data_IF_500321143280
#
_entry.id   IF_500321143280
#
_cell.length_a   1.000
_cell.length_b   1.000
_cell.length_c   1.000
_cell.angle_alpha   90.00
_cell.angle_beta   90.00
_cell.angle_gamma   90.00
#
_symmetry.space_group_name_H-M   'P 1'
#
loop_
_entity.id
_entity.type
_entity.pdbx_description
1 polymer ?
#
# COMPACT_ATOMS: atom_id res chain seq x y z
N UNK A 1 -24.31 19.40 10.27
CA UNK A 1 -24.01 20.60 9.41
C UNK A 1 -23.18 19.64 8.29
N UNK A 2 -23.71 19.33 7.14
CA UNK A 2 -22.77 18.89 5.84
C UNK A 2 -22.13 19.83 5.22
N UNK A 3 -20.67 19.75 5.69
CA UNK A 3 -19.97 20.91 4.90
C UNK A 3 -20.00 20.46 2.93
N UNK A 4 -20.15 21.12 2.44
CA UNK A 4 -20.47 20.55 1.36
C UNK A 4 -18.82 20.39 0.91
N UNK A 5 -18.50 19.05 -0.08
CA UNK A 5 -17.02 18.85 -0.67
C UNK A 5 -17.27 19.81 -1.84
N UNK A 6 -15.93 20.09 -1.84
CA UNK A 6 -15.60 21.00 -2.99
C UNK A 6 -14.44 20.27 -3.82
N UNK A 7 -14.81 20.37 -5.43
CA UNK A 7 -13.42 19.54 -5.78
C UNK A 7 -12.47 20.30 -5.96
N UNK A 8 -11.33 19.84 -5.90
CA UNK A 8 -9.69 20.10 -5.57
C UNK A 8 -8.94 20.14 -7.18
N UNK A 9 -9.91 20.37 -8.12
CA UNK A 9 -9.53 21.11 -9.53
C UNK A 9 -8.25 19.99 -10.01
N UNK A 10 -8.09 18.98 -9.65
CA UNK A 10 -7.18 17.68 -9.41
C UNK A 10 -7.01 17.09 -11.28
N UNK A 11 -8.13 17.69 -12.31
CA UNK A 11 -8.81 16.78 -13.60
C UNK A 11 -9.39 15.61 -12.97
N UNK A 12 -9.12 14.80 -11.84
CA UNK A 12 -9.49 13.27 -11.89
C UNK A 12 -10.72 13.73 -10.83
N UNK A 13 -12.06 12.40 -11.79
CA UNK A 13 -13.29 12.57 -10.96
C UNK A 13 -13.37 11.45 -10.18
N UNK A 14 -15.01 11.05 -9.73
CA UNK A 14 -15.08 10.10 -8.93
C UNK A 14 -15.27 8.75 -9.84
N UNK A 15 -15.33 9.03 -10.88
CA UNK A 15 -14.69 7.75 -11.87
C UNK A 15 -13.22 7.09 -11.97
N UNK A 16 -12.45 8.00 -11.81
CA UNK A 16 -11.02 7.97 -12.02
C UNK A 16 -10.24 6.61 -11.52
N UNK A 17 -10.03 5.53 -12.25
CA UNK A 17 -9.23 4.43 -11.64
C UNK A 17 -8.07 4.84 -11.46
N UNK A 18 -7.28 3.78 -10.53
CA UNK A 18 -6.13 3.97 -10.06
C UNK A 18 -5.20 4.04 -11.08
N UNK A 19 -5.02 2.77 -12.29
CA UNK A 19 -4.30 2.75 -13.25
C UNK A 19 -4.10 4.42 -14.14
N UNK A 20 -5.26 4.72 -14.23
CA UNK A 20 -5.56 6.33 -14.88
C UNK A 20 -4.47 7.14 -14.04
N UNK A 21 -4.46 7.18 -12.94
CA UNK A 21 -3.59 8.16 -12.09
C UNK A 21 -2.18 7.77 -12.08
N UNK A 22 -2.04 6.68 -12.58
CA UNK A 22 -0.79 6.17 -12.23
C UNK A 22 0.22 6.12 -13.82
N UNK A 23 -0.19 6.75 -14.61
CA UNK A 23 0.01 6.34 -15.81
C UNK A 23 0.92 7.52 -16.17
N UNK A 24 2.47 6.81 -16.40
CA UNK A 24 3.41 7.69 -16.74
C UNK A 24 4.04 7.80 -15.51
N UNK A 25 3.61 7.33 -14.01
CA UNK A 25 4.61 7.48 -13.35
C UNK A 25 5.51 6.53 -13.04
N UNK A 26 6.81 6.79 -12.35
CA UNK A 26 7.56 5.33 -12.07
C UNK A 26 8.39 5.51 -10.62
N UNK A 27 7.95 4.50 -10.42
CA UNK A 27 7.99 4.27 -8.64
C UNK A 27 9.78 3.55 -8.30
N UNK A 28 10.36 3.03 -9.40
CA UNK A 28 11.77 1.89 -9.58
C UNK A 28 12.89 2.81 -8.02
N UNK A 29 12.59 1.31 -7.35
CA UNK A 29 14.03 1.93 -6.17
C UNK A 29 13.30 2.74 -4.84
N UNK A 30 11.65 3.04 -5.25
CA UNK A 30 11.06 3.31 -3.92
C UNK A 30 10.35 2.20 -3.29
N UNK A 31 10.33 1.60 -1.82
CA UNK A 31 9.51 1.09 -0.74
C UNK A 31 8.17 1.94 -0.47
N UNK A 32 7.36 1.18 -0.89
CA UNK A 32 5.99 1.84 -0.26
C UNK A 32 5.01 0.88 0.65
N UNK A 33 4.77 1.51 1.99
CA UNK A 33 4.14 0.44 3.04
C UNK A 33 2.52 1.03 3.07
N UNK A 34 1.25 -0.15 2.68
CA UNK A 34 0.72 -0.16 2.55
C UNK A 34 0.02 -0.58 3.82
N UNK A 35 -0.96 -0.15 4.49
CA UNK A 35 -2.04 -0.58 5.33
C UNK A 35 -2.72 -1.02 5.18
N UNK A 36 -3.74 -2.27 5.52
CA UNK A 36 -4.87 -3.00 4.10
C UNK A 36 -4.47 -3.56 3.28
N UNK A 37 -3.79 -3.09 2.93
CA UNK A 37 -2.80 -3.71 1.20
C UNK A 37 -3.61 -4.68 0.59
N UNK A 38 -3.96 -5.79 1.54
CA UNK A 38 -4.77 -7.05 0.89
C UNK A 38 -6.29 -7.02 0.77
N UNK A 39 -6.97 -5.56 0.63
CA UNK A 39 -8.44 -5.50 1.22
C UNK A 39 -8.88 -4.52 0.06
N UNK A 40 -10.41 -4.27 -0.58
CA UNK A 40 -10.76 -2.95 -1.12
C UNK A 40 -9.71 -2.61 -1.43
N UNK A 41 -9.69 -1.38 -1.50
CA UNK A 41 -8.98 -0.09 -2.21
C UNK A 41 -7.35 -0.75 -1.84
N UNK A 42 -7.38 -0.66 -0.83
CA UNK A 42 -5.74 -1.28 -0.50
C UNK A 42 -5.03 -2.41 -1.04
N UNK A 43 -6.03 -3.17 -1.74
CA UNK A 43 -5.22 -4.11 -2.59
C UNK A 43 -5.17 -3.83 -3.95
N UNK A 44 -6.33 -2.75 -4.14
CA UNK A 44 -5.80 -1.87 -5.94
C UNK A 44 -4.94 -0.98 -6.00
N UNK A 45 -4.17 0.13 -4.59
CA UNK A 45 -3.21 0.53 -4.66
C UNK A 45 -2.14 0.23 -4.27
N UNK A 46 -2.14 -1.32 -4.26
CA UNK A 46 -0.75 -2.27 -3.89
C UNK A 46 -0.65 -2.69 -5.00
N UNK A 47 -1.49 -3.06 -6.32
CA UNK A 47 -1.03 -3.63 -7.62
C UNK A 47 -0.68 -2.68 -8.54
N UNK A 48 -1.19 -1.14 -8.01
CA UNK A 48 -1.62 0.08 -9.09
C UNK A 48 0.57 0.05 -8.47
N UNK A 49 0.91 0.64 -7.24
CA UNK A 49 2.28 0.76 -7.42
C UNK A 49 3.28 -0.31 -7.41
N UNK A 50 3.00 -1.38 -7.21
CA UNK A 50 3.57 -2.56 -7.91
C UNK A 50 3.88 -2.78 -9.42
N UNK A 51 2.94 -2.03 -10.09
CA UNK A 51 2.72 -1.90 -11.03
C UNK A 51 3.71 -0.94 -11.74
N UNK A 52 3.86 0.16 -10.92
CA UNK A 52 4.63 1.29 -11.16
C UNK A 52 6.42 0.87 -11.01
N UNK A 53 6.70 -0.22 -10.24
CA UNK A 53 7.63 -0.33 -10.38
C UNK A 53 8.32 -0.11 -8.76
N UNK A 54 7.98 -0.30 -7.83
CA UNK A 54 7.52 0.19 -5.99
C UNK A 54 8.06 -1.20 -5.73
N UNK A 55 8.70 -1.27 -4.82
CA UNK A 55 8.46 -2.50 -3.73
C UNK A 55 7.74 -2.32 -2.62
N UNK A 56 6.70 -2.97 -2.82
CA UNK A 56 4.99 -2.47 -2.47
C UNK A 56 5.07 -3.53 -0.56
N UNK A 57 5.61 -2.80 0.27
CA UNK A 57 5.25 -3.69 1.52
C UNK A 57 3.69 -3.65 2.53
N UNK A 58 3.19 -4.78 2.90
CA UNK A 58 1.99 -5.19 2.97
C UNK A 58 1.87 -5.69 4.40
N UNK A 59 1.94 -5.04 5.41
CA UNK A 59 1.65 -5.28 7.23
C UNK A 59 0.31 -6.22 6.62
N UNK A 60 -0.21 -7.67 7.57
CA UNK A 60 -0.79 -7.99 7.56
C UNK A 60 -1.16 -9.12 9.11
N UNK A 61 -2.43 -8.75 9.54
CA UNK A 61 -2.88 -9.50 11.22
C UNK A 61 -2.76 -11.01 10.27
N UNK A 62 -3.49 -11.17 9.34
CA UNK A 62 -3.45 -12.70 8.47
C UNK A 62 -2.87 -12.76 6.86
N UNK A 63 -1.40 -13.17 7.47
CA UNK A 63 -0.77 -12.71 6.13
C UNK A 63 -0.71 -14.13 5.29
N UNK A 64 -1.93 -15.26 5.94
CA UNK A 64 -2.13 -16.37 4.65
C UNK A 64 -2.90 -15.59 3.68
N UNK A 65 -4.30 -15.05 4.26
CA UNK A 65 -5.11 -14.55 3.53
C UNK A 65 -4.79 -13.32 2.67
N UNK A 66 -3.86 -12.38 2.97
CA UNK A 66 -2.79 -11.33 2.35
C UNK A 66 -2.33 -11.91 0.91
N UNK A 67 -1.32 -13.04 1.50
CA UNK A 67 -0.98 -13.84 -0.29
C UNK A 67 -2.10 -14.47 -1.01
N UNK A 68 -3.08 -14.95 -0.71
CA UNK A 68 -4.03 -15.68 -1.35
C UNK A 68 -4.54 -14.01 -2.51
N UNK A 69 -4.89 -12.73 -1.69
CA UNK A 69 -5.14 -12.04 -2.43
C UNK A 69 -4.10 -11.26 -3.29
N UNK A 70 -2.81 -11.54 -3.18
CA UNK A 70 -2.11 -10.81 -3.77
C UNK A 70 -1.23 -11.62 -4.85
N UNK A 71 -1.20 -12.96 -4.87
CA UNK A 71 -0.92 -14.17 -5.30
C UNK A 71 0.08 -13.48 -6.86
N UNK A 72 -0.70 -12.75 -7.77
CA UNK A 72 -0.68 -12.17 -9.03
C UNK A 72 0.27 -11.40 -8.90
N UNK A 73 0.50 -10.23 -7.87
CA UNK A 73 0.93 -9.07 -8.05
C UNK A 73 2.41 -9.23 -7.54
N UNK A 74 3.67 -9.09 -8.61
CA UNK A 74 5.09 -9.02 -8.19
C UNK A 74 5.60 -8.03 -7.01
N UNK A 75 6.43 -8.29 -6.70
CA UNK A 75 7.12 -6.86 -5.80
C UNK A 75 6.16 -6.15 -4.68
N UNK A 76 5.97 -6.86 -4.21
CA UNK A 76 5.07 -7.10 -3.06
C UNK A 76 5.48 -8.37 -1.78
N UNK A 77 6.47 -7.77 -0.67
CA UNK A 77 6.61 -8.27 0.79
C UNK A 77 5.36 -8.19 1.58
N UNK A 78 4.58 -9.22 2.31
CA UNK A 78 4.01 -9.34 3.14
C UNK A 78 3.99 -9.88 4.49
N UNK A 79 4.08 -9.17 5.65
CA UNK A 79 4.41 -9.11 7.00
C UNK A 79 4.03 -9.25 7.90
N UNK A 80 3.72 -9.94 8.98
CA UNK A 80 2.91 -9.62 9.87
C UNK A 80 2.76 -8.80 10.84
N UNK A 81 2.06 -8.12 11.22
CA UNK A 81 1.78 -7.17 11.84
C UNK A 81 0.30 -6.56 12.03
N UNK A 82 0.30 -6.30 13.31
CA UNK A 82 -1.58 -5.86 14.15
C UNK A 82 -1.35 -4.66 14.70
N UNK A 83 -1.65 -3.78 13.55
CA UNK A 83 -2.41 -2.50 14.13
C UNK A 83 -2.99 -2.17 15.64
N UNK A 84 -4.06 -2.62 15.73
CA UNK A 84 -4.50 -2.37 16.89
C UNK A 84 -3.52 -3.14 18.15
N UNK A 85 -2.52 -4.17 17.75
CA UNK A 85 -1.06 -4.23 18.84
C UNK A 85 0.25 -2.69 18.92
N UNK A 86 0.31 -1.85 19.70
CA UNK A 86 1.45 -1.11 19.82
C UNK A 86 2.53 -1.95 19.85
N UNK A 87 2.63 -2.88 20.45
CA UNK A 87 4.10 -3.97 20.81
C UNK A 87 4.15 -4.76 19.16
N UNK A 88 2.71 -5.07 18.35
CA UNK A 88 3.04 -5.29 17.57
C UNK A 88 4.03 -4.73 16.45
N UNK A 89 3.32 -3.69 15.92
CA UNK A 89 3.55 -1.96 15.64
C UNK A 89 5.53 -1.53 16.00
N UNK A 90 5.59 -1.94 16.75
CA UNK A 90 6.70 -1.28 17.61
C UNK A 90 8.10 -2.19 17.13
N UNK A 91 7.47 -3.56 17.14
CA UNK A 91 8.11 -5.15 16.84
C UNK A 91 8.62 -5.10 15.41
N UNK A 92 7.33 -4.69 14.96
CA UNK A 92 7.45 -4.61 12.89
C UNK A 92 8.68 -3.49 12.74
N UNK A 93 8.27 -1.98 13.12
CA UNK A 93 9.45 -1.07 13.43
C UNK A 93 10.67 -1.45 13.28
N UNK A 94 11.00 -1.71 14.25
CA UNK A 94 12.61 -2.15 14.73
C UNK A 94 12.85 -3.06 13.72
N UNK A 95 12.28 -4.25 13.38
CA UNK A 95 12.69 -5.28 12.28
C UNK A 95 13.27 -4.74 11.35
N UNK A 96 12.00 -3.32 10.41
CA UNK A 96 12.19 -2.61 9.64
C UNK A 96 13.38 -1.94 9.28
N UNK A 97 13.91 -0.74 10.93
CA UNK A 97 15.06 -0.20 10.97
C UNK A 97 16.21 -0.84 11.07
N UNK A 98 16.58 -2.29 11.02
CA UNK A 98 17.54 -3.32 11.89
C UNK A 98 17.84 -3.10 9.66
N UNK A 99 16.94 -3.33 8.92
CA UNK A 99 17.42 -3.72 7.51
C UNK A 99 18.24 -2.76 6.87
N UNK A 100 17.98 -1.44 7.51
CA UNK A 100 18.52 -0.34 7.15
C UNK A 100 17.93 0.26 5.59
N UNK A 101 16.45 -0.26 5.12
CA UNK A 101 16.21 0.42 3.88
C UNK A 101 14.87 1.15 3.88
N UNK A 102 15.32 2.65 3.49
CA UNK A 102 13.88 3.38 3.14
C UNK A 102 12.74 3.52 3.03
N UNK A 103 11.99 3.21 3.43
CA UNK A 103 10.10 3.12 3.36
C UNK A 103 9.47 4.47 3.19
N UNK A 104 8.97 4.93 2.13
CA UNK A 104 8.30 5.86 2.07
C UNK A 104 7.06 6.08 2.70
#
# INVERSE_FOLDING_TARGET
MSTPQHPLGSGFGPATCSEEIMRGIHLHGTCALVTGGYSGLGAATVRALAAAGAHVLVPSRDPARARRVLEAVANVEIVPMDLADPASIAAFSRQWLARGEPCS
#
